data_IF_452031687627
#
_entry.id   IF_452031687627
#
_cell.length_a   1.000
_cell.length_b   1.000
_cell.length_c   1.000
_cell.angle_alpha   90.00
_cell.angle_beta   90.00
_cell.angle_gamma   90.00
#
_symmetry.space_group_name_H-M   'P 1'
#
loop_
_entity.id
_entity.type
_entity.pdbx_description
1 polymer ?
#
# COMPACT_ATOMS: atom_id res chain seq x y z
N UNK A 1 -8.97 -15.30 -14.87
CA UNK A 1 -7.70 -14.78 -15.03
C UNK A 1 -7.71 -14.77 -16.82
N UNK A 2 -7.29 -13.60 -17.00
CA UNK A 2 -6.54 -13.51 -18.81
C UNK A 2 -5.14 -14.12 -18.36
N UNK A 3 -4.99 -15.69 -18.74
CA UNK A 3 -3.73 -16.17 -19.16
C UNK A 3 -2.84 -15.80 -20.15
N UNK A 4 -2.46 -14.39 -20.10
CA UNK A 4 -1.41 -14.14 -21.00
C UNK A 4 -0.17 -13.67 -20.11
N UNK A 5 -0.04 -13.71 -19.01
CA UNK A 5 1.28 -13.22 -18.04
C UNK A 5 2.15 -14.96 -17.97
N UNK A 6 3.11 -14.73 -18.79
CA UNK A 6 3.53 -16.05 -18.66
C UNK A 6 4.07 -16.74 -17.45
N UNK A 7 4.61 -17.88 -17.69
CA UNK A 7 5.05 -19.34 -16.57
C UNK A 7 6.01 -19.65 -16.88
N UNK A 8 7.44 -19.54 -15.58
CA UNK A 8 8.30 -19.86 -16.24
C UNK A 8 8.89 -20.77 -14.86
N UNK A 9 9.69 -21.85 -14.64
CA UNK A 9 9.67 -22.38 -13.64
C UNK A 9 8.32 -23.12 -12.73
N UNK A 10 8.64 -24.13 -11.79
CA UNK A 10 7.81 -24.38 -10.97
C UNK A 10 7.76 -23.66 -9.37
N UNK A 11 6.74 -23.85 -8.57
CA UNK A 11 6.42 -23.27 -7.18
C UNK A 11 7.63 -23.72 -6.50
N UNK A 12 8.27 -24.90 -6.82
CA UNK A 12 9.69 -25.42 -5.85
C UNK A 12 10.60 -24.69 -6.14
N UNK A 13 11.15 -24.11 -7.49
CA UNK A 13 12.04 -23.29 -8.25
C UNK A 13 11.84 -22.08 -7.56
N UNK A 14 10.94 -21.27 -7.70
CA UNK A 14 10.18 -20.38 -7.07
C UNK A 14 10.82 -19.82 -5.97
N UNK A 15 10.31 -20.83 -4.86
CA UNK A 15 10.12 -21.26 -3.48
C UNK A 15 12.33 -21.18 -3.44
N UNK A 16 12.50 -21.94 -4.08
CA UNK A 16 14.39 -22.01 -3.30
C UNK A 16 15.30 -21.06 -4.29
N UNK A 17 14.59 -20.24 -5.50
CA UNK A 17 15.49 -19.39 -5.40
C UNK A 17 14.83 -17.61 -5.59
N UNK A 18 13.69 -17.43 -5.70
CA UNK A 18 13.13 -16.13 -4.90
C UNK A 18 12.82 -16.01 -3.56
N UNK A 19 12.18 -16.95 -3.20
CA UNK A 19 11.41 -17.09 -1.71
C UNK A 19 12.93 -17.00 -0.60
N UNK A 20 13.65 -17.90 -1.03
CA UNK A 20 15.05 -18.01 0.12
C UNK A 20 15.87 -16.71 0.13
N UNK A 21 15.86 -15.96 -0.97
CA UNK A 21 16.90 -14.52 -1.24
C UNK A 21 15.81 -13.74 -0.67
N UNK A 22 14.82 -13.60 -0.44
CA UNK A 22 14.13 -12.69 0.30
C UNK A 22 13.26 -12.66 1.94
N UNK A 23 13.85 -14.02 2.30
CA UNK A 23 13.96 -14.51 4.16
C UNK A 23 14.84 -13.38 4.37
N UNK A 24 14.53 -13.14 5.99
CA UNK A 24 15.48 -12.38 6.77
C UNK A 24 15.25 -10.88 6.26
N UNK A 25 14.31 -9.93 5.58
CA UNK A 25 14.40 -8.96 4.43
C UNK A 25 13.00 -8.54 4.75
N UNK A 26 12.28 -7.81 6.07
CA UNK A 26 10.65 -7.19 6.07
C UNK A 26 10.21 -6.76 5.50
N UNK A 27 10.75 -5.68 4.63
CA UNK A 27 9.56 -4.72 3.04
C UNK A 27 9.64 -5.94 1.98
N UNK A 28 10.89 -7.03 1.89
CA UNK A 28 10.30 -7.86 0.91
C UNK A 28 9.45 -8.78 1.42
N UNK A 29 9.16 -9.26 2.50
CA UNK A 29 8.27 -10.06 2.76
C UNK A 29 7.25 -9.84 3.10
N UNK A 30 6.77 -8.58 3.70
CA UNK A 30 5.64 -7.93 3.46
C UNK A 30 4.87 -8.07 2.49
N UNK A 31 5.54 -7.53 1.23
CA UNK A 31 5.75 -7.02 -0.20
C UNK A 31 4.87 -8.79 -1.11
N UNK A 32 5.64 -9.88 -0.20
CA UNK A 32 5.06 -10.97 -0.41
C UNK A 32 4.03 -11.48 0.22
N UNK A 33 3.69 -11.25 1.41
CA UNK A 33 2.57 -11.41 2.07
C UNK A 33 0.98 -10.49 1.34
N UNK A 34 1.52 -9.61 1.07
CA UNK A 34 0.52 -8.73 -0.08
C UNK A 34 0.05 -9.18 -1.17
N UNK A 35 1.45 -9.85 -1.70
CA UNK A 35 0.22 -10.41 -2.97
C UNK A 35 -0.33 -12.28 -3.04
N UNK A 36 0.31 -12.54 -1.55
CA UNK A 36 -0.42 -13.78 -1.19
C UNK A 36 -1.64 -13.48 -0.39
N UNK A 37 -1.57 -12.19 -0.32
CA UNK A 37 -3.21 -12.23 0.44
C UNK A 37 -4.56 -11.24 -0.25
N UNK A 38 -3.70 -11.11 -1.89
CA UNK A 38 -4.99 -10.22 -2.62
C UNK A 38 -6.05 -11.69 -2.76
N UNK A 39 -5.98 -12.74 -3.43
CA UNK A 39 -7.01 -13.67 -3.50
C UNK A 39 -7.55 -13.87 -1.87
N UNK A 40 -7.01 -14.02 -0.84
CA UNK A 40 -7.57 -14.22 0.47
C UNK A 40 -8.31 -13.43 0.51
N UNK A 41 -8.38 -12.00 1.19
CA UNK A 41 -9.06 -11.29 1.37
C UNK A 41 -10.75 -11.40 0.98
N UNK A 42 -10.58 -11.87 -0.68
CA UNK A 42 -11.67 -12.18 -1.45
C UNK A 42 -12.58 -13.66 -0.41
N UNK A 43 -12.00 -14.49 -0.08
CA UNK A 43 -12.34 -15.54 0.78
C UNK A 43 -12.60 -14.68 1.77
N UNK A 44 -12.03 -14.20 2.40
CA UNK A 44 -12.60 -13.56 4.13
C UNK A 44 -13.96 -12.14 4.26
N UNK A 45 -14.15 -12.17 2.71
CA UNK A 45 -14.99 -10.96 2.64
C UNK A 45 -14.44 -9.45 3.14
N UNK A 46 -13.19 -9.38 3.43
CA UNK A 46 -12.39 -8.25 3.62
C UNK A 46 -12.17 -7.23 2.48
N UNK A 47 -11.79 -5.52 2.50
CA UNK A 47 -11.85 -4.81 1.63
C UNK A 47 -11.04 -4.86 0.64
N UNK A 48 -10.35 -4.22 -0.24
CA UNK A 48 -8.94 -4.13 -0.91
C UNK A 48 -8.44 -3.42 -0.36
N UNK A 49 -7.01 -3.00 -0.18
CA UNK A 49 -6.06 -2.00 0.16
C UNK A 49 -5.07 -2.03 -0.51
N UNK A 50 -4.48 -1.23 0.20
CA UNK A 50 -2.34 -0.85 -0.65
C UNK A 50 -1.76 -0.50 0.28
N UNK A 51 -0.47 -1.27 -0.27
CA UNK A 51 0.81 -1.03 0.32
C UNK A 51 1.39 0.17 -0.40
N UNK A 52 2.60 1.28 0.12
CA UNK A 52 2.81 2.31 -0.80
C UNK A 52 4.31 1.90 -0.07
N UNK A 53 4.87 1.59 -0.94
CA UNK A 53 6.44 1.52 -0.09
C UNK A 53 7.37 2.84 -0.53
N UNK A 54 7.58 3.62 0.47
CA UNK A 54 8.76 4.79 -0.19
C UNK A 54 9.92 4.61 0.50
N UNK A 55 11.10 5.52 0.18
CA UNK A 55 12.26 5.04 0.59
C UNK A 55 12.81 5.97 -0.59
N UNK A 56 14.27 7.19 -0.22
CA UNK A 56 15.17 7.19 -1.50
C UNK A 56 15.71 6.42 -2.71
N UNK A 57 15.76 7.18 -3.98
CA UNK A 57 16.64 6.31 -4.97
C UNK A 57 17.24 5.22 -4.29
N UNK A 58 16.80 3.96 -5.10
CA UNK A 58 18.43 3.01 -5.03
C UNK A 58 18.41 2.11 -4.11
N UNK A 59 17.30 2.27 -3.45
CA UNK A 59 17.17 1.71 -1.86
C UNK A 59 16.44 0.37 -2.00
N UNK A 60 15.79 -0.26 -3.25
CA UNK A 60 15.27 -1.56 -3.51
C UNK A 60 13.65 -1.60 -3.65
N UNK A 61 13.04 -0.02 -4.03
CA UNK A 61 11.64 -0.29 -3.94
C UNK A 61 11.09 -1.13 -4.76
N UNK A 62 11.42 -0.92 -6.19
CA UNK A 62 10.84 -2.13 -7.58
C UNK A 62 11.26 -2.89 -7.59
N UNK A 63 12.70 -3.80 -7.13
CA UNK A 63 12.78 -5.21 -6.51
C UNK A 63 11.96 -6.04 -5.69
N UNK A 64 11.52 -5.29 -4.36
CA UNK A 64 10.95 -5.46 -3.74
C UNK A 64 9.10 -5.61 -4.14
N UNK A 65 8.77 -4.78 -4.68
CA UNK A 65 7.63 -5.07 -5.95
C UNK A 65 7.55 -6.34 -7.05
N UNK A 66 9.13 -6.06 -7.55
CA UNK A 66 8.92 -6.95 -8.85
C UNK A 66 9.19 -8.89 -8.26
N UNK A 67 9.18 -8.79 -7.09
CA UNK A 67 9.59 -10.20 -6.42
C UNK A 67 8.08 -10.51 -6.07
N UNK A 68 7.34 -9.55 -5.40
CA UNK A 68 6.00 -9.86 -4.94
C UNK A 68 4.95 -10.20 -6.48
N UNK A 69 5.51 -9.64 -7.44
CA UNK A 69 4.56 -9.68 -8.85
C UNK A 69 4.86 -10.76 -8.41
N UNK A 70 6.20 -11.70 -9.28
CA UNK A 70 6.84 -12.56 -9.60
C UNK A 70 6.37 -13.90 -9.60
N UNK A 71 5.10 -13.85 -8.40
CA UNK A 71 4.49 -15.40 -7.50
C UNK A 71 3.15 -14.94 -9.16
N UNK A 72 2.91 -14.68 -9.37
CA UNK A 72 1.39 -14.36 -10.43
C UNK A 72 1.67 -14.16 -11.66
N UNK A 73 3.22 -13.83 -11.91
CA UNK A 73 3.63 -13.82 -13.83
C UNK A 73 5.14 -13.01 -14.22
N UNK A 74 5.18 -12.55 -15.46
CA UNK A 74 6.66 -12.00 -15.21
C UNK A 74 6.40 -10.52 -14.98
N UNK A 75 7.47 -10.23 -13.90
CA UNK A 75 7.34 -8.82 -13.28
C UNK A 75 7.29 -7.68 -14.16
N UNK A 76 8.09 -7.45 -15.11
CA UNK A 76 8.11 -6.40 -16.37
C UNK A 76 6.62 -6.17 -17.45
N UNK A 77 5.81 -7.33 -17.41
CA UNK A 77 4.84 -7.44 -17.96
C UNK A 77 3.51 -6.96 -17.01
N UNK A 78 3.42 -7.57 -15.90
CA UNK A 78 2.64 -7.03 -14.88
C UNK A 78 3.12 -5.63 -14.77
N UNK A 79 4.19 -5.34 -14.19
CA UNK A 79 4.48 -3.75 -13.90
C UNK A 79 3.28 -2.09 -14.53
N UNK A 80 2.64 -2.10 -13.90
CA UNK A 80 1.77 -0.76 -13.87
C UNK A 80 2.51 0.73 -13.57
N UNK A 81 2.28 1.71 -14.16
CA UNK A 81 2.30 3.10 -13.63
C UNK A 81 1.14 3.85 -13.09
N UNK A 82 1.69 4.93 -12.40
CA UNK A 82 0.34 5.73 -11.68
C UNK A 82 0.21 6.66 -13.30
N UNK A 83 1.28 6.73 -14.29
CA UNK A 83 0.67 7.24 -15.56
C UNK A 83 0.04 7.34 -16.20
N UNK A 84 -1.63 7.32 -15.99
CA UNK A 84 -2.52 7.34 -16.33
C UNK A 84 -4.18 7.56 -16.24
N UNK A 85 -5.15 7.92 -16.63
CA UNK A 85 -6.39 7.86 -16.48
C UNK A 85 -7.07 6.92 -15.15
N UNK A 86 -7.58 7.97 -14.30
CA UNK A 86 -8.23 6.92 -13.42
C UNK A 86 -9.21 6.28 -13.84
N UNK A 87 -10.14 6.23 -15.20
CA UNK A 87 -10.34 5.36 -15.63
C UNK A 87 -9.73 4.05 -16.00
N UNK A 88 -8.41 4.34 -16.79
CA UNK A 88 -7.31 3.31 -16.96
C UNK A 88 -7.00 2.41 -16.13
N UNK A 89 -6.93 3.01 -15.22
CA UNK A 89 -6.59 2.61 -13.56
C UNK A 89 -7.66 1.93 -13.08
N UNK A 90 -8.45 1.91 -12.81
CA UNK A 90 -9.93 1.41 -12.76
C UNK A 90 -10.27 0.00 -13.46
N UNK A 91 -9.94 -0.05 -14.92
CA UNK A 91 -9.86 -0.91 -15.80
C UNK A 91 -8.97 -2.46 -15.45
N UNK A 92 -7.97 -1.61 -14.76
CA UNK A 92 -6.87 -2.60 -14.86
C UNK A 92 -7.17 -2.88 -13.36
N UNK A 93 -7.63 -2.75 -12.42
CA UNK A 93 -7.82 -2.91 -11.20
C UNK A 93 -9.23 -3.71 -11.01
N UNK A 94 -9.93 -3.86 -12.18
CA UNK A 94 -10.91 -4.73 -12.74
C UNK A 94 -10.57 -6.07 -12.90
N UNK A 95 -9.54 -5.95 -13.82
CA UNK A 95 -8.80 -7.12 -14.41
C UNK A 95 -7.96 -7.62 -13.10
N UNK A 96 -7.68 -7.17 -12.64
CA UNK A 96 -7.00 -7.46 -10.97
C UNK A 96 -7.71 -7.92 -9.61
N UNK A 97 -8.82 -7.98 -10.23
CA UNK A 97 -9.96 -8.75 -8.86
C UNK A 97 -9.30 -9.63 -8.41
N UNK A 98 -9.39 -9.76 -6.90
CA UNK A 98 -8.99 -10.69 -5.75
C UNK A 98 -7.17 -10.79 -6.75
N UNK A 99 -6.53 -10.16 -7.42
CA UNK A 99 -5.15 -10.32 -7.19
C UNK A 99 -4.10 -8.85 -7.10
N UNK A 100 -2.87 -9.28 -7.27
CA UNK A 100 -2.23 -8.46 -6.87
C UNK A 100 -1.85 -6.79 -7.76
N UNK A 101 -2.18 -5.70 -8.12
CA UNK A 101 -1.98 -4.44 -9.09
C UNK A 101 -0.68 -3.85 -8.43
N UNK A 102 1.06 -4.02 -8.78
CA UNK A 102 2.00 -3.44 -8.92
C UNK A 102 1.53 -2.24 -9.51
N UNK A 103 2.03 -0.94 -9.07
CA UNK A 103 2.26 0.40 -9.34
C UNK A 103 3.29 1.17 -9.03
N UNK A 104 4.03 0.89 -10.37
CA UNK A 104 5.68 1.76 -9.75
C UNK A 104 5.86 3.05 -9.85
N UNK A 105 6.54 3.56 -9.24
CA UNK A 105 7.10 5.12 -9.49
C UNK A 105 6.18 6.20 -9.36
N UNK A 106 5.23 6.54 -8.42
CA UNK A 106 4.10 7.71 -8.10
C UNK A 106 5.06 8.65 -8.89
N UNK A 107 6.47 9.41 -8.73
CA UNK A 107 7.27 10.22 -8.94
C UNK A 107 7.40 10.50 -10.47
N UNK A 108 7.14 9.64 -11.17
CA UNK A 108 7.84 9.69 -12.65
C UNK A 108 6.57 10.36 -13.54
N UNK A 109 6.17 11.49 -13.52
CA UNK A 109 5.10 12.06 -14.84
C UNK A 109 3.76 12.41 -14.17
N UNK A 110 3.44 11.47 -13.57
CA UNK A 110 2.04 11.14 -12.61
C UNK A 110 1.91 12.79 -12.20
N UNK A 111 0.97 13.50 -12.52
CA UNK A 111 0.46 14.63 -11.99
C UNK A 111 -0.58 14.16 -10.35
N UNK A 112 0.09 14.81 -9.54
CA UNK A 112 -0.67 14.25 -8.49
C UNK A 112 -1.97 14.68 -7.75
N UNK A 113 -2.79 15.59 -8.92
CA UNK A 113 -4.34 15.31 -8.91
C UNK A 113 -4.50 14.20 -9.50
N UNK A 114 -4.26 13.63 -10.54
CA UNK A 114 -4.57 12.91 -11.01
C UNK A 114 -4.36 11.38 -10.47
N UNK A 115 -2.93 10.95 -9.59
CA UNK A 115 -2.77 9.97 -8.19
C UNK A 115 -3.43 9.89 -7.51
N UNK A 116 -4.02 11.19 -6.86
CA UNK A 116 -5.07 11.18 -5.36
C UNK A 116 -6.10 11.10 -6.08
N UNK A 117 -7.05 11.07 -7.37
CA UNK A 117 -8.23 10.55 -7.60
C UNK A 117 -8.23 8.93 -8.08
N UNK A 118 -6.94 8.58 -8.67
CA UNK A 118 -7.08 7.39 -8.75
C UNK A 118 -6.52 6.35 -7.61
N UNK A 119 -6.21 7.08 -7.24
CA UNK A 119 -5.72 6.10 -5.56
C UNK A 119 -7.14 6.02 -4.89
N UNK A 120 -8.25 6.77 -4.58
CA UNK A 120 -9.35 7.13 -4.09
C UNK A 120 -10.38 6.22 -5.00
N UNK A 121 -10.41 6.16 -6.24
CA UNK A 121 -11.16 5.06 -6.72
C UNK A 121 -10.97 3.58 -6.61
N UNK A 122 -9.28 3.56 -6.65
CA UNK A 122 -8.56 2.41 -6.66
C UNK A 122 -9.17 1.92 -5.33
N UNK A 123 -8.72 2.15 -4.28
CA UNK A 123 -9.06 1.64 -3.06
C UNK A 123 -10.59 1.32 -1.98
N UNK A 124 -11.27 2.15 -3.10
CA UNK A 124 -13.07 2.36 -2.90
C UNK A 124 -13.41 0.84 -3.59
N UNK A 125 -12.87 0.79 -4.52
CA UNK A 125 -13.36 -0.71 -5.33
C UNK A 125 -14.13 -0.62 -5.65
N UNK A 126 -15.13 0.37 -6.53
CA UNK A 126 -16.03 0.70 -7.42
C UNK A 126 -15.61 1.82 -8.67
N UNK A 127 -16.20 1.93 -9.42
CA UNK A 127 -15.51 2.16 -10.81
C UNK A 127 -16.94 3.55 -10.85
N UNK A 128 -16.83 4.42 -11.95
CA UNK A 128 -17.59 5.88 -11.76
C UNK A 128 -18.58 5.29 -12.43
N UNK A 129 -20.13 5.19 -11.88
CA UNK A 129 -21.43 4.97 -12.40
C UNK A 129 -21.45 6.08 -13.98
N UNK A 130 -21.44 5.44 -15.05
CA UNK A 130 -22.09 5.64 -16.40
C UNK A 130 -23.16 5.64 -16.88
N UNK A 131 -23.91 6.73 -17.93
CA UNK A 131 -25.10 6.20 -18.64
C UNK A 131 -24.67 5.51 -19.91
N UNK A 132 -25.94 4.44 -19.79
CA UNK A 132 -25.73 3.88 -20.94
C UNK A 132 -26.47 4.60 -22.43
N UNK A 133 -26.00 4.23 -22.97
CA UNK A 133 -26.74 5.01 -25.36
C UNK A 133 -28.09 4.59 -25.07
N UNK A 134 -28.61 3.35 -24.24
CA UNK A 134 -30.12 2.99 -24.58
C UNK A 134 -30.98 3.61 -24.21
N UNK A 135 -30.51 4.66 -22.63
CA UNK A 135 -31.01 4.60 -21.36
C UNK A 135 -30.60 3.94 -20.27
N UNK A 136 -30.75 4.25 -19.01
CA UNK A 136 -30.13 3.76 -17.63
C UNK A 136 -28.62 3.98 -17.43
N UNK A 137 -27.99 3.34 -16.59
CA UNK A 137 -26.71 3.23 -16.45
C UNK A 137 -26.04 1.91 -16.74
N UNK A 138 -24.75 1.92 -17.06
CA UNK A 138 -23.87 0.83 -17.55
C UNK A 138 -23.72 0.10 -16.21
N UNK A 139 -23.28 -1.65 -16.43
CA UNK A 139 -22.83 -2.22 -15.49
C UNK A 139 -21.61 -1.51 -14.38
N UNK A 140 -22.06 -1.13 -13.23
CA UNK A 140 -20.68 -0.54 -12.59
C UNK A 140 -19.98 -1.79 -11.97
N UNK A 141 -18.63 -1.41 -12.56
CA UNK A 141 -17.46 -2.63 -12.21
C UNK A 141 -17.12 -2.36 -10.61
N UNK A 142 -16.91 -3.25 -10.49
CA UNK A 142 -16.53 -3.33 -8.92
C UNK A 142 -15.56 -4.44 -8.96
N UNK A 143 -14.18 -4.11 -8.16
CA UNK A 143 -13.09 -4.97 -7.71
C UNK A 143 -12.72 -4.95 -6.57
N UNK A 144 -11.88 -5.89 -5.73
CA UNK A 144 -10.96 -5.71 -4.58
C UNK A 144 -9.64 -6.64 -5.25
N UNK A 145 -8.73 -5.64 -4.58
CA UNK A 145 -7.61 -5.88 -5.10
C UNK A 145 -6.43 -5.40 -4.22
N UNK A 146 -5.20 -5.92 -3.81
CA UNK A 146 -4.07 -5.51 -3.63
C UNK A 146 -3.34 -4.67 -4.00
N UNK A 147 -3.13 -3.37 -3.65
CA UNK A 147 -2.09 -2.59 -4.42
C UNK A 147 -0.66 -2.81 -3.77
N UNK A 148 0.11 -3.03 -4.54
CA UNK A 148 1.95 -2.41 -3.96
C UNK A 148 1.85 -1.54 -4.99
N UNK A 149 2.22 -0.03 -4.37
CA UNK A 149 2.69 0.57 -4.91
C UNK A 149 4.26 1.46 -4.46
N UNK A 150 5.00 1.96 -5.21
CA UNK A 150 6.12 2.31 -4.71
C UNK A 150 6.43 3.76 -5.37
N UNK A 151 7.25 4.57 -4.11
CA UNK A 151 7.71 6.20 -4.54
C UNK A 151 8.76 6.52 -3.77
N UNK A 152 9.07 7.68 -4.08
CA UNK A 152 10.83 8.01 -3.29
C UNK A 152 10.11 8.73 -2.05
N UNK A 153 8.75 9.31 -1.90
CA UNK A 153 7.74 10.32 -0.30
C UNK A 153 6.58 9.45 -0.17
N UNK A 154 6.05 9.84 1.14
CA UNK A 154 4.80 9.13 1.35
C UNK A 154 3.89 9.77 0.64
N UNK A 155 2.77 8.73 0.64
CA UNK A 155 1.98 9.38 -0.40
C UNK A 155 1.19 10.54 -0.35
N UNK A 156 0.92 10.81 1.14
CA UNK A 156 0.30 11.93 1.50
C UNK A 156 0.70 13.29 1.08
N UNK A 157 2.22 13.34 1.28
CA UNK A 157 3.42 13.96 1.10
C UNK A 157 3.25 14.24 -0.28
N UNK A 158 3.26 13.31 -1.53
CA UNK A 158 3.28 13.51 -2.62
C UNK A 158 2.31 14.32 -2.84
N UNK A 159 1.15 14.13 -2.53
CA UNK A 159 -0.14 14.53 -2.93
C UNK A 159 -0.14 16.25 -2.70
N UNK A 160 0.49 16.29 -1.43
CA UNK A 160 0.25 17.81 -0.95
C UNK A 160 1.42 18.89 -1.86
N UNK A 161 2.32 18.43 -2.72
CA UNK A 161 2.89 18.79 -2.98
C UNK A 161 2.88 19.86 -4.19
N UNK A 162 0.99 19.43 -4.78
CA UNK A 162 0.24 20.55 -5.92
C UNK A 162 -0.52 20.83 -5.11
N UNK A 163 -0.20 21.82 -3.81
CA UNK A 163 -0.82 23.02 -3.01
C UNK A 163 -2.22 22.32 -2.66
N UNK A 164 -3.38 20.72 -2.49
CA UNK A 164 -4.07 20.39 -2.48
C UNK A 164 -3.78 19.89 -0.58
N UNK A 165 -4.81 20.15 -0.02
CA UNK A 165 -5.24 19.24 1.16
C UNK A 165 -5.52 17.93 1.00
N UNK A 166 -4.83 16.68 1.14
CA UNK A 166 -5.33 15.71 1.07
C UNK A 166 -6.29 15.91 2.39
N UNK A 167 -7.64 14.79 2.20
CA UNK A 167 -8.61 14.19 3.49
C UNK A 167 -7.75 13.01 3.87
N UNK A 168 -7.43 13.04 5.11
CA UNK A 168 -6.63 11.83 5.62
C UNK A 168 -7.71 10.78 5.39
N UNK A 169 -9.17 10.56 5.25
CA UNK A 169 -10.08 9.60 5.29
C UNK A 169 -9.84 9.01 4.04
N UNK A 170 -8.77 9.44 2.91
CA UNK A 170 -8.94 9.17 1.53
C UNK A 170 -7.87 7.86 1.40
N UNK A 171 -6.40 8.15 2.38
CA UNK A 171 -5.41 7.71 2.35
C UNK A 171 -5.48 6.50 2.95
N UNK A 172 -6.98 6.05 4.28
CA UNK A 172 -6.92 5.07 4.96
C UNK A 172 -6.62 4.22 4.70
N UNK A 173 -7.01 3.28 3.55
CA UNK A 173 -6.99 2.24 2.96
C UNK A 173 -5.39 1.95 2.35
N UNK A 174 -4.63 2.44 2.51
CA UNK A 174 -2.87 2.87 1.63
C UNK A 174 -2.14 2.64 3.09
N UNK A 175 -1.25 1.56 3.17
CA UNK A 175 -0.64 1.39 4.32
C UNK A 175 1.00 2.36 3.65
N UNK A 176 1.77 3.45 4.17
CA UNK A 176 2.34 4.16 3.97
C UNK A 176 3.56 3.18 4.86
N UNK A 177 4.45 2.48 4.33
CA UNK A 177 5.61 1.96 4.96
C UNK A 177 6.49 2.45 4.59
N UNK A 178 7.82 2.80 5.13
CA UNK A 178 8.99 2.87 4.88
C UNK A 178 9.72 1.78 4.70
N UNK A 179 10.10 1.61 3.39
CA UNK A 179 10.91 0.73 3.13
C UNK A 179 12.63 0.61 4.09
N UNK A 180 12.29 -0.23 4.16
CA UNK A 180 13.68 -1.05 4.77
C UNK A 180 14.42 -1.93 3.73
N UNK A 181 15.66 -0.96 3.74
CA UNK A 181 17.04 -1.56 2.88
C UNK A 181 17.08 -3.46 3.03
N UNK A 182 18.00 -4.13 2.21
CA UNK A 182 17.63 -5.39 2.34
C UNK A 182 19.63 -5.46 3.10
N UNK A 183 19.21 -6.22 4.16
CA UNK A 183 20.48 -6.40 5.20
C UNK A 183 20.84 -7.48 5.31
N UNK A 184 19.80 -8.82 5.03
CA UNK A 184 20.03 -9.98 5.07
C UNK A 184 20.46 -10.28 3.52
N UNK A 185 21.91 -10.58 3.09
CA UNK A 185 22.21 -10.97 1.09
C UNK A 185 22.29 -11.85 1.24
N UNK A 186 21.79 -13.13 2.26
CA UNK A 186 22.47 -14.21 1.80
C UNK A 186 23.57 -14.92 1.74
N UNK A 187 24.10 -15.31 0.48
CA UNK A 187 25.28 -15.70 -0.56
C UNK A 187 26.29 -14.42 -1.19
N UNK A 188 25.40 -13.38 -1.15
CA UNK A 188 26.08 -12.08 -1.75
C UNK A 188 26.73 -11.77 -0.88
N UNK A 189 27.89 -10.91 -1.71
CA UNK A 189 28.74 -10.04 -0.53
C UNK A 189 27.72 -8.58 -0.21
N UNK A 190 27.01 -8.17 -1.22
CA UNK A 190 26.30 -6.65 -0.79
C UNK A 190 24.75 -6.75 -1.39
N UNK A 191 24.18 -5.68 -1.05
CA UNK A 191 22.81 -5.47 -1.44
C UNK A 191 23.20 -5.20 -3.05
N UNK A 192 24.16 -4.96 -3.74
CA UNK A 192 23.66 -4.55 -5.18
C UNK A 192 24.01 -5.98 -5.69
N UNK A 193 24.72 -6.91 -5.48
CA UNK A 193 24.79 -8.38 -5.92
C UNK A 193 23.47 -9.03 -5.43
N UNK A 194 22.63 -9.00 -4.63
CA UNK A 194 21.60 -9.56 -4.03
C UNK A 194 20.90 -9.11 -4.76
N UNK A 195 20.10 -7.83 -5.13
CA UNK A 195 19.21 -7.22 -5.59
C UNK A 195 19.38 -7.80 -7.36
N UNK A 196 20.68 -7.86 -8.40
CA UNK A 196 21.04 -8.79 -9.27
C UNK A 196 20.39 -9.84 -9.47
N UNK A 197 20.84 -10.78 -8.37
CA UNK A 197 20.54 -11.88 -8.46
C UNK A 197 18.63 -12.36 -7.84
N UNK A 198 18.36 -11.85 -7.23
CA UNK A 198 16.96 -11.37 -7.19
C UNK A 198 16.37 -11.55 -8.23
N UNK A 199 16.47 -10.03 -9.07
CA UNK A 199 16.52 -10.25 -10.37
C UNK A 199 16.61 -11.04 -11.71
N UNK A 200 17.50 -11.75 -11.70
CA UNK A 200 18.11 -13.01 -12.48
C UNK A 200 16.54 -14.13 -12.02
N UNK A 201 16.32 -14.35 -10.63
CA UNK A 201 15.77 -15.04 -10.49
C UNK A 201 14.17 -15.34 -10.77
N UNK A 202 13.61 -13.78 -10.35
CA UNK A 202 12.32 -13.32 -10.79
C UNK A 202 12.04 -13.35 -12.39
N UNK A 203 13.28 -13.32 -12.93
CA UNK A 203 13.16 -13.38 -13.99
C UNK A 203 12.94 -14.77 -14.95
N UNK A 204 13.40 -16.06 -13.80
CA UNK A 204 13.45 -17.19 -14.34
C UNK A 204 12.44 -18.60 -13.39
N UNK A 205 11.84 -17.69 -13.20
CA UNK A 205 11.24 -17.97 -12.10
C UNK A 205 9.87 -17.43 -11.19
N UNK A 206 8.86 -17.82 -12.00
CA UNK A 206 7.50 -16.81 -12.09
C UNK A 206 6.33 -17.29 -12.26
N UNK A 207 4.79 -16.73 -11.72
CA UNK A 207 3.91 -17.34 -12.53
C UNK A 207 3.42 -18.88 -11.98
N UNK A 208 4.12 -19.56 -11.52
CA UNK A 208 3.88 -21.56 -10.98
C UNK A 208 3.33 -21.23 -10.20
N UNK A 209 4.61 -20.36 -8.96
CA UNK A 209 3.89 -20.18 -7.32
C UNK A 209 2.36 -19.86 -7.49
N UNK A 210 2.77 -19.05 -8.16
CA UNK A 210 1.22 -18.32 -7.70
C UNK A 210 -0.59 -18.92 -8.01
N UNK A 211 -0.25 -20.29 -8.96
CA UNK A 211 -1.49 -20.57 -9.63
C UNK A 211 -1.09 -21.75 -8.32
N UNK A 212 -0.18 -22.43 -8.12
CA UNK A 212 -0.07 -23.86 -7.02
C UNK A 212 -1.24 -22.66 -5.63
N UNK A 213 -0.79 -21.79 -5.00
CA UNK A 213 -1.34 -20.66 -3.99
C UNK A 213 -2.81 -20.36 -3.96
N UNK A 214 -3.41 -20.38 -5.66
CA UNK A 214 -4.84 -20.09 -5.75
C UNK A 214 -5.40 -21.46 -5.75
N UNK A 215 -4.61 -22.61 -6.60
CA UNK A 215 -5.48 -24.03 -6.33
C UNK A 215 -5.70 -24.62 -4.54
N UNK A 216 -4.26 -24.30 -3.47
CA UNK A 216 -4.70 -24.53 -2.35
C UNK A 216 -5.50 -23.69 -1.79
N UNK A 217 -5.66 -22.62 -2.03
CA UNK A 217 -6.56 -21.62 -1.66
C UNK A 217 -7.78 -22.00 -1.38
N UNK A 218 -8.68 -22.37 -3.14
CA UNK A 218 -9.45 -22.92 -4.08
C UNK A 218 -10.27 -24.37 -2.89
N UNK A 219 -9.08 -25.40 -2.46
CA UNK A 219 -9.42 -26.42 -1.72
C UNK A 219 -9.20 -26.39 -0.20
N UNK A 220 -8.97 -25.22 0.47
CA UNK A 220 -8.57 -25.14 1.95
C UNK A 220 -9.44 -23.50 1.96
N UNK A 221 -10.72 -23.25 1.56
CA UNK A 221 -11.39 -21.81 1.92
C UNK A 221 -11.61 -21.51 3.19
N UNK A 222 -12.11 -22.64 4.00
CA UNK A 222 -12.39 -22.66 5.25
C UNK A 222 -11.41 -22.30 6.21
N UNK A 223 -10.34 -23.41 6.11
CA UNK A 223 -8.93 -22.56 6.54
C UNK A 223 -8.29 -21.24 6.54
N UNK A 224 -8.71 -21.19 5.37
CA UNK A 224 -8.25 -19.84 4.62
C UNK A 224 -8.93 -19.03 5.27
N UNK A 225 -10.03 -18.68 5.64
CA UNK A 225 -11.09 -17.63 6.47
C UNK A 225 -10.86 -17.73 8.14
N UNK A 226 -10.33 -19.52 8.47
CA UNK A 226 -10.47 -18.81 9.78
C UNK A 226 -8.95 -18.79 10.17
N UNK A 227 -8.03 -18.73 9.38
CA UNK A 227 -6.61 -18.36 9.71
C UNK A 227 -6.49 -16.55 9.81
N UNK A 228 -7.30 -15.93 8.99
CA UNK A 228 -7.49 -14.06 8.77
C UNK A 228 -8.35 -14.07 9.87
N UNK A 229 -9.37 -14.35 10.80
CA UNK A 229 -10.08 -14.16 11.86
C UNK A 229 -9.24 -14.86 12.93
N UNK A 230 -8.48 -15.49 12.94
CA UNK A 230 -7.44 -16.01 14.16
C UNK A 230 -6.33 -14.47 14.07
N UNK A 231 -6.02 -14.28 13.04
CA UNK A 231 -4.64 -12.94 13.14
C UNK A 231 -5.98 -12.08 13.32
N UNK A 232 -6.77 -11.72 12.89
CA UNK A 232 -7.79 -10.49 13.35
C UNK A 232 -7.78 -10.32 14.75
N UNK A 233 -7.96 -11.28 15.42
CA UNK A 233 -8.12 -11.64 16.87
C UNK A 233 -6.89 -11.38 17.79
N UNK A 234 -5.79 -11.84 17.04
CA UNK A 234 -4.47 -11.67 17.56
C UNK A 234 -4.10 -10.15 18.08
N UNK A 235 -4.08 -9.64 16.23
CA UNK A 235 -4.12 -8.29 16.13
C UNK A 235 -5.05 -6.67 17.04
N UNK A 236 -6.18 -7.36 17.49
CA UNK A 236 -7.11 -6.83 18.11
C UNK A 236 -6.60 -6.73 19.65
N UNK A 237 -5.57 -7.56 19.58
CA UNK A 237 -5.29 -7.80 21.68
C UNK A 237 -4.38 -6.47 21.39
N UNK A 238 -3.77 -6.56 20.48
CA UNK A 238 -2.37 -5.74 20.43
C UNK A 238 -2.41 -4.36 20.42
N UNK A 239 -3.19 -4.06 19.00
CA UNK A 239 -3.80 -2.73 18.99
C UNK A 239 -4.35 -1.40 19.41
N UNK A 240 -4.54 -0.86 19.87
CA UNK A 240 -5.63 0.08 20.90
C UNK A 240 -6.86 0.40 19.55
N UNK A 241 -7.65 0.48 20.62
CA UNK A 241 -8.96 0.26 19.62
C UNK A 241 -9.60 1.35 18.58
N UNK A 242 -8.50 2.95 18.59
CA UNK A 242 -8.98 3.80 17.88
C UNK A 242 -8.07 3.63 16.67
N UNK A 243 -7.36 2.15 16.05
CA UNK A 243 -6.43 2.04 15.36
C UNK A 243 -7.42 0.73 14.42
N UNK A 244 -8.77 0.39 14.81
CA UNK A 244 -9.70 -0.50 14.43
C UNK A 244 -9.78 -1.20 13.02
N UNK A 245 -9.74 -0.41 11.81
CA UNK A 245 -10.00 -0.11 10.78
C UNK A 245 -8.22 -0.97 9.73
N UNK A 246 -7.67 -0.31 10.57
CA UNK A 246 -6.03 -0.99 9.98
C UNK A 246 -5.67 -2.83 10.45
N UNK A 247 -6.46 -3.06 11.53
CA UNK A 247 -5.95 -4.13 12.20
C UNK A 247 -6.14 -5.14 10.97
N UNK A 248 -7.72 -5.29 10.51
CA UNK A 248 -7.84 -5.90 9.17
C UNK A 248 -7.07 -6.02 8.16
N UNK A 249 -6.05 -5.30 7.91
CA UNK A 249 -5.03 -5.36 6.56
C UNK A 249 -3.91 -6.15 7.16
N UNK A 250 -3.44 -5.40 8.24
CA UNK A 250 -1.94 -6.62 9.09
C UNK A 250 -2.37 -7.78 8.83
N UNK A 251 -3.56 -7.98 10.04
CA UNK A 251 -3.99 -9.91 9.71
C UNK A 251 -3.90 -10.17 8.83
N UNK A 252 -4.50 -9.62 7.45
CA UNK A 252 -4.72 -10.17 6.09
C UNK A 252 -3.26 -10.61 5.53
N UNK A 253 -2.19 -9.74 5.85
CA UNK A 253 -1.15 -9.69 6.01
C UNK A 253 -0.34 -11.40 6.19
N UNK A 254 -0.29 -10.90 7.74
CA UNK A 254 0.50 -12.10 8.32
C UNK A 254 -0.34 -13.53 7.99
N UNK A 255 -2.06 -13.45 7.97
CA UNK A 255 -2.54 -15.05 7.94
C UNK A 255 -2.15 -15.33 6.42
N UNK A 256 -2.12 -13.99 5.70
CA UNK A 256 -1.55 -15.08 4.12
C UNK A 256 -0.08 -15.48 4.59
N UNK A 257 0.65 -14.78 4.97
CA UNK A 257 1.96 -15.18 4.91
C UNK A 257 2.60 -16.55 5.69
N UNK A 258 1.78 -16.82 7.04
CA UNK A 258 1.54 -18.15 7.54
C UNK A 258 1.16 -19.49 6.81
N UNK A 259 0.19 -18.95 6.38
CA UNK A 259 -0.63 -20.22 4.94
C UNK A 259 0.28 -19.86 4.26
N UNK A 260 0.70 -19.05 3.35
CA UNK A 260 1.63 -19.45 2.42
C UNK A 260 3.10 -20.10 2.64
N UNK A 261 3.51 -20.34 3.59
CA UNK A 261 4.64 -20.91 3.87
C UNK A 261 4.93 -22.19 3.25
N UNK A 262 3.52 -22.76 2.90
CA UNK A 262 3.62 -23.62 1.71
C UNK A 262 4.41 -23.64 0.65
N UNK A 263 4.59 -22.11 0.12
CA UNK A 263 4.93 -22.10 -0.88
C UNK A 263 6.35 -20.97 -0.85
N UNK A 264 6.39 -20.16 0.35
CA UNK A 264 7.75 -19.56 0.49
C UNK A 264 8.66 -20.39 1.43
N UNK A 265 8.70 -21.52 2.06
CA UNK A 265 9.35 -22.46 2.88
C UNK A 265 9.81 -21.72 3.92
N UNK A 266 8.78 -20.28 4.73
CA UNK A 266 9.78 -19.74 5.77
C UNK A 266 9.26 -20.12 6.71
N UNK A 267 9.85 -20.06 7.85
CA UNK A 267 9.65 -20.47 9.19
C UNK A 267 8.17 -19.04 9.90
N UNK A 268 7.62 -19.87 10.75
CA UNK A 268 6.50 -19.18 11.12
C UNK A 268 6.76 -17.99 11.93
N UNK A 269 8.10 -17.82 12.81
CA UNK A 269 8.29 -16.63 13.68
C UNK A 269 8.71 -15.62 13.02
N UNK A 270 9.69 -15.80 11.68
CA UNK A 270 10.48 -14.74 10.52
C UNK A 270 9.09 -14.12 10.03
N UNK A 271 8.08 -14.86 9.58
CA UNK A 271 7.01 -13.88 9.18
C UNK A 271 6.13 -13.57 10.11
N UNK A 272 5.79 -13.75 11.38
CA UNK A 272 5.32 -12.81 12.21
C UNK A 272 5.90 -11.71 12.32
N UNK A 273 7.82 -11.87 12.42
CA UNK A 273 8.37 -10.64 12.69
C UNK A 273 8.77 -9.83 11.59
N UNK A 274 8.47 -9.98 10.54
CA UNK A 274 8.47 -9.17 9.22
C UNK A 274 7.08 -8.48 8.95
N UNK A 275 6.30 -9.00 9.47
CA UNK A 275 4.44 -7.83 9.49
C UNK A 275 4.85 -6.79 10.70
N UNK A 276 5.35 -7.50 11.97
CA UNK A 276 5.27 -6.76 12.95
C UNK A 276 6.29 -5.54 12.96
N UNK A 277 7.67 -5.72 12.10
CA UNK A 277 8.61 -4.83 11.88
C UNK A 277 7.86 -3.85 10.65
N UNK A 278 7.20 -4.20 9.69
CA UNK A 278 6.49 -3.57 8.74
C UNK A 278 4.93 -2.48 9.85
N UNK A 279 4.56 -2.93 9.99
CA UNK A 279 3.15 -2.56 11.17
C UNK A 279 3.99 -1.44 12.19
N UNK A 280 5.07 -1.57 12.78
CA UNK A 280 5.65 -0.85 13.66
C UNK A 280 6.35 0.81 13.37
N UNK A 281 7.05 -0.10 11.66
CA UNK A 281 7.52 1.44 10.84
C UNK A 281 6.43 2.03 10.49
N UNK A 282 5.17 1.49 9.97
CA UNK A 282 3.94 2.23 9.76
C UNK A 282 3.29 2.99 10.90
N UNK A 283 3.54 2.44 12.33
CA UNK A 283 2.61 3.42 13.22
C UNK A 283 3.22 4.29 13.62
N UNK A 284 4.92 3.82 13.74
CA UNK A 284 5.82 5.55 13.97
C UNK A 284 5.93 6.44 13.54
N UNK A 285 5.33 6.61 11.90
CA UNK A 285 5.04 7.58 10.87
C UNK A 285 3.99 7.91 10.75
N UNK A 286 2.43 7.07 11.21
CA UNK A 286 1.02 7.58 11.04
C UNK A 286 0.94 8.23 12.05
N UNK A 287 1.72 8.33 12.90
CA UNK A 287 1.37 8.62 14.45
C UNK A 287 0.36 7.52 15.32
N UNK A 288 0.43 8.65 16.71
CA UNK A 288 -0.79 7.41 17.52
C UNK A 288 -2.04 8.32 17.77
N UNK A 289 -2.38 9.25 17.18
CA UNK A 289 -3.20 9.97 17.21
C UNK A 289 -4.10 10.08 15.60
N UNK A 290 -5.47 10.54 15.72
CA UNK A 290 -6.69 10.46 14.83
C UNK A 290 -5.95 11.58 13.53
N UNK A 291 -5.13 10.94 12.68
CA UNK A 291 -4.83 12.65 11.58
C UNK A 291 -5.68 13.71 11.49
N UNK A 292 -7.20 13.17 11.45
CA UNK A 292 -7.91 14.54 11.83
C UNK A 292 -7.80 15.37 12.27
N UNK A 293 -7.78 15.07 13.82
CA UNK A 293 -7.83 15.80 14.74
C UNK A 293 -6.47 16.74 14.81
N UNK A 294 -4.98 15.57 14.63
CA UNK A 294 -4.25 16.40 14.32
C UNK A 294 -4.03 17.88 13.75
N UNK A 295 -4.85 17.53 11.90
CA UNK A 295 -4.92 18.32 11.07
C UNK A 295 -5.98 19.82 11.65
N UNK A 296 -6.71 19.13 12.06
CA UNK A 296 -7.31 20.46 12.83
C UNK A 296 -6.83 21.10 13.45
N UNK A 297 -6.12 20.90 14.47
CA UNK A 297 -4.92 21.30 15.70
C UNK A 297 -3.98 22.46 14.97
N UNK A 298 -3.52 21.18 13.82
CA UNK A 298 -2.56 22.42 13.12
C UNK A 298 -2.92 23.38 12.20
N UNK A 299 -4.32 23.51 11.66
CA UNK A 299 -5.30 23.93 10.64
C UNK A 299 -5.62 25.33 11.73
N UNK A 300 -5.67 25.19 12.95
CA UNK A 300 -6.29 26.06 14.03
C UNK A 300 -4.69 26.85 14.07
N UNK A 301 -3.82 26.39 14.56
CA UNK A 301 -2.71 27.35 15.28
C UNK A 301 -1.97 28.31 13.25
N UNK A 302 -1.64 27.53 12.31
CA UNK A 302 -1.33 28.15 11.22
C UNK A 302 -2.44 29.14 10.91
N UNK A 303 -3.74 28.98 10.89
CA UNK A 303 -4.84 30.11 10.93
C UNK A 303 -4.73 31.37 12.54
N UNK A 304 -4.04 30.67 13.39
CA UNK A 304 -3.78 31.66 14.58
C UNK A 304 -2.80 32.59 14.40
N UNK A 305 -1.84 31.83 13.62
CA UNK A 305 -0.32 32.93 13.70
C UNK A 305 -0.52 33.52 12.30
N UNK A 306 -1.13 32.42 11.20
CA UNK A 306 -1.48 33.95 10.06
C UNK A 306 -2.33 35.11 9.78
N UNK A 307 -2.82 34.98 11.18
CA UNK A 307 -4.63 36.28 11.18
C UNK A 307 -4.13 36.43 13.07
N UNK A 308 -3.63 35.67 13.59
CA UNK A 308 -3.67 36.03 15.09
C UNK A 308 -3.46 37.75 15.65
N UNK A 309 -2.55 38.75 14.73
CA UNK A 309 -2.88 39.93 14.97
C UNK A 309 -3.80 40.70 14.24
N UNK A 310 -4.06 40.62 12.96
CA UNK A 310 -4.83 40.90 11.84
C UNK A 310 -6.43 40.66 12.26
N UNK A 311 -6.90 39.47 12.80
CA UNK A 311 -8.39 39.16 12.94
C UNK A 311 -8.80 38.92 14.15
N UNK A 312 -7.50 38.38 15.25
CA UNK A 312 -7.98 38.71 16.68
C UNK A 312 -7.57 39.35 17.70
N UNK A 313 -8.51 39.96 18.56
CA UNK A 313 -7.94 41.21 19.74
C UNK A 313 -7.43 40.47 20.51
N UNK A 314 -6.33 41.19 20.98
CA UNK A 314 -5.54 40.55 22.41
C UNK A 314 -6.18 40.38 23.59
N UNK A 315 -5.93 39.28 23.85
CA UNK A 315 -6.99 39.76 25.61
C UNK A 315 -6.21 40.84 26.15
N UNK A 316 -6.92 42.00 26.53
CA UNK A 316 -7.04 43.12 27.00
C UNK A 316 -6.77 44.36 25.91
N UNK A 317 -7.47 43.90 24.43
CA UNK A 317 -7.95 44.76 23.55
C UNK A 317 -8.71 46.06 24.12
N UNK A 318 -8.74 47.26 24.73
CA UNK A 318 -9.02 48.51 24.91
C UNK A 318 -8.89 49.12 24.09
N UNK A 319 -10.04 49.30 23.26
CA UNK A 319 -10.57 50.44 22.17
C UNK A 319 -10.24 51.94 22.34
N UNK A 320 -9.77 52.64 23.50
CA UNK A 320 -9.82 53.46 23.82
C UNK A 320 -7.76 54.02 23.11
N UNK A 321 -7.80 53.33 22.85
CA UNK A 321 -5.80 53.50 22.72
C UNK A 321 -5.23 53.65 21.51
N UNK A 322 -6.65 53.31 20.05
CA UNK A 322 -6.25 53.21 18.56
C UNK A 322 -6.30 54.63 18.03
N UNK A 323 -6.85 55.95 18.85
CA UNK A 323 -7.20 56.92 17.88
C UNK A 323 -6.16 57.82 17.48
N UNK A 324 -4.67 57.59 18.14
CA UNK A 324 -3.76 59.08 17.67
C UNK A 324 -3.09 58.34 16.67
N UNK A 325 -3.06 57.14 15.96
CA UNK A 325 -2.02 56.72 15.12
C UNK A 325 -2.87 57.01 13.59
N UNK A 326 -3.30 58.24 13.16
CA UNK A 326 -3.30 58.01 11.74
C UNK A 326 -2.21 58.69 11.12
N UNK A 327 -1.23 57.26 10.17
CA UNK A 327 0.02 57.90 9.33
C UNK A 327 -0.73 58.97 8.25
N UNK A 328 0.00 59.85 7.60
CA UNK A 328 -0.46 60.63 6.84
C UNK A 328 0.25 60.11 5.74
N UNK A 329 -0.95 60.00 4.77
CA UNK A 329 -0.57 59.42 3.35
C UNK A 329 0.04 60.07 2.52
N UNK A 330 1.47 59.70 2.12
CA UNK A 330 2.20 60.26 0.83
C UNK A 330 1.42 59.29 -0.41
#
# INVERSE_FOLDING_TARGET
MHCTRGCHGTPESWRDNVARLVEGNPSMMTAVAAVLAAPLIGLAENDGFGIHFFEQSSSGKTTTANVASSLYGNPDALRLTWYGTALGLANEASAHNDALMPLDEVGQGADPHSVSQSTYALFNGVGKLQGAKEGGNRDLKRWRTIAISTGEMDMEIFIATSGRKVKAGQLVRLLNIPLCKAVCFHEYANGKQHADALKAAYQQHYGAAGRAWVKYLADHQQDAVAAVRTAEASWRSLIPANYGEQVHRVAALEAALLLGRIMTGWDEQGCRDAIQHSYNAWVNLFGTGNKEYEQIIEQAEAFLSAYGISRFAPLDYNEKYTQSCRIPRL
#
